data_IF_795853457407
#
_entry.id   IF_795853457407
#
_cell.length_a   1.000
_cell.length_b   1.000
_cell.length_c   1.000
_cell.angle_alpha   90.00
_cell.angle_beta   90.00
_cell.angle_gamma   90.00
#
_symmetry.space_group_name_H-M   'P 1'
#
loop_
_entity.id
_entity.type
_entity.pdbx_description
1 polymer ?
#
# COMPACT_ATOMS: atom_id res chain seq x y z
N UNK A 1 -47.21 0.95 -30.53
CA UNK A 1 -47.44 0.94 -29.45
C UNK A 1 -47.32 -0.33 -28.68
N UNK A 2 -46.67 0.03 -27.69
CA UNK A 2 -46.45 -1.26 -26.46
C UNK A 2 -45.66 -2.44 -27.02
N UNK A 3 -44.40 -1.57 -26.35
CA UNK A 3 -43.59 -2.69 -26.11
C UNK A 3 -42.64 -2.17 -25.82
N UNK A 4 -42.34 -1.69 -24.47
CA UNK A 4 -41.34 -1.04 -23.64
C UNK A 4 -41.67 -0.93 -21.89
N UNK A 5 -42.29 -2.07 -21.50
CA UNK A 5 -42.31 -1.81 -19.64
C UNK A 5 -42.50 -3.13 -19.30
N UNK A 6 -41.93 -4.03 -19.57
CA UNK A 6 -42.14 -6.00 -18.51
C UNK A 6 -40.48 -6.06 -18.38
N UNK A 7 -39.73 -5.64 -18.26
CA UNK A 7 -38.49 -5.84 -17.72
C UNK A 7 -37.90 -4.86 -16.46
N UNK A 8 -38.66 -4.39 -15.63
CA UNK A 8 -38.07 -3.30 -14.64
C UNK A 8 -38.66 -3.42 -13.04
N UNK A 9 -38.84 -4.77 -13.01
CA UNK A 9 -39.34 -5.68 -11.18
C UNK A 9 -38.79 -6.61 -11.19
N UNK A 10 -37.58 -7.20 -11.44
CA UNK A 10 -37.28 -8.37 -10.73
C UNK A 10 -35.73 -8.35 -9.97
N UNK A 11 -35.51 -6.73 -9.81
CA UNK A 11 -33.93 -6.89 -9.37
C UNK A 11 -33.70 -5.94 -7.75
N UNK A 12 -35.34 -5.70 -7.10
CA UNK A 12 -35.65 -4.73 -5.77
C UNK A 12 -35.91 -5.74 -5.08
N UNK A 13 -35.14 -7.10 -5.09
CA UNK A 13 -35.45 -8.28 -3.65
C UNK A 13 -34.38 -8.40 -3.60
N UNK A 14 -33.50 -7.67 -3.40
CA UNK A 14 -31.54 -8.74 -2.50
C UNK A 14 -31.46 -8.29 -1.63
N UNK A 15 -31.35 -6.77 -1.25
CA UNK A 15 -30.87 -6.15 -0.13
C UNK A 15 -31.27 -6.33 1.03
N UNK A 16 -31.42 -7.61 1.47
CA UNK A 16 -31.78 -8.10 3.17
C UNK A 16 -30.57 -7.33 4.05
N UNK A 17 -30.87 -6.65 4.97
CA UNK A 17 -29.79 -6.21 6.20
C UNK A 17 -28.69 -6.39 6.42
N UNK A 18 -27.89 -5.32 5.76
CA UNK A 18 -26.54 -4.49 6.24
C UNK A 18 -26.92 -3.94 7.29
N UNK A 19 -26.88 -4.61 8.49
CA UNK A 19 -26.54 -3.84 9.43
C UNK A 19 -24.94 -3.11 9.54
N UNK A 20 -24.96 -2.11 9.47
CA UNK A 20 -24.03 -0.63 9.53
C UNK A 20 -23.68 -1.24 11.21
N UNK A 21 -23.22 -1.71 11.76
CA UNK A 21 -22.76 -2.06 13.50
C UNK A 21 -21.76 -0.92 13.84
N UNK A 22 -22.03 -0.14 13.92
CA UNK A 22 -20.67 1.40 14.59
C UNK A 22 -20.44 0.05 15.85
N UNK A 23 -19.84 -0.97 16.18
CA UNK A 23 -19.35 -1.11 17.23
C UNK A 23 -17.80 -1.21 16.73
N UNK A 24 -17.30 -0.49 17.63
CA UNK A 24 -16.24 -0.13 18.53
C UNK A 24 -15.08 -1.52 18.59
N UNK A 25 -14.05 -1.81 17.53
CA UNK A 25 -13.40 -2.73 17.34
C UNK A 25 -12.24 -2.44 18.30
N UNK A 26 -12.70 -2.26 19.70
CA UNK A 26 -11.72 -2.16 20.32
C UNK A 26 -11.75 -3.46 21.85
N UNK A 27 -11.75 -4.49 20.54
CA UNK A 27 -11.34 -6.27 20.78
C UNK A 27 -10.43 -7.18 20.74
N UNK A 28 -9.32 -7.00 21.28
CA UNK A 28 -8.71 -8.38 22.08
C UNK A 28 -8.35 -9.50 21.09
N UNK A 29 -7.36 -9.13 20.17
CA UNK A 29 -6.98 -10.19 19.73
C UNK A 29 -5.59 -10.17 20.87
N UNK A 30 -5.66 -11.49 21.33
CA UNK A 30 -4.79 -12.05 21.75
C UNK A 30 -3.27 -12.83 21.21
N UNK A 31 -3.49 -12.82 19.92
CA UNK A 31 -2.05 -12.41 19.74
C UNK A 31 -0.55 -11.11 19.64
N UNK A 32 -1.97 -10.02 19.66
CA UNK A 32 -1.04 -8.40 18.83
C UNK A 32 -0.31 -7.89 20.29
N UNK A 33 0.39 -8.99 21.12
CA UNK A 33 0.95 -7.74 21.76
C UNK A 33 1.85 -7.12 20.86
N UNK A 34 1.21 -5.74 21.43
CA UNK A 34 2.56 -4.16 21.05
C UNK A 34 3.43 -4.41 21.65
N UNK A 35 4.62 -5.19 20.20
CA UNK A 35 5.52 -5.56 20.89
C UNK A 35 6.61 -4.59 21.41
N UNK A 36 6.77 -4.75 22.81
CA UNK A 36 6.90 -3.67 23.80
C UNK A 36 8.58 -2.94 23.48
N UNK A 37 8.91 -1.90 23.12
CA UNK A 37 10.49 -1.78 22.66
C UNK A 37 10.21 -0.64 22.32
N UNK A 38 11.13 0.35 22.83
CA UNK A 38 11.88 1.69 22.35
C UNK A 38 12.23 2.15 21.01
N UNK A 39 11.43 3.25 20.59
CA UNK A 39 11.51 3.64 19.05
C UNK A 39 13.04 4.62 18.71
N UNK A 40 12.97 5.07 17.61
CA UNK A 40 14.39 5.91 17.35
C UNK A 40 14.88 6.72 18.13
N UNK A 41 15.97 6.54 18.71
CA UNK A 41 16.81 7.30 19.32
C UNK A 41 16.83 6.64 21.01
N UNK A 42 15.52 6.01 21.13
CA UNK A 42 15.42 5.39 22.74
C UNK A 42 16.28 4.63 23.33
N UNK A 43 16.38 4.63 24.41
CA UNK A 43 17.77 3.96 25.38
C UNK A 43 17.59 2.39 25.23
N UNK A 44 18.77 1.98 24.57
CA UNK A 44 18.52 0.14 24.99
C UNK A 44 19.32 -0.37 25.34
N UNK A 45 20.19 -1.46 25.53
CA UNK A 45 21.01 -2.66 26.25
C UNK A 45 21.52 -3.98 25.01
N UNK A 46 19.58 -4.11 24.97
CA UNK A 46 20.20 -4.88 23.58
C UNK A 46 19.03 -4.85 22.58
N UNK A 47 19.44 -5.57 21.39
CA UNK A 47 18.49 -5.04 20.22
C UNK A 47 16.77 -5.29 20.95
N UNK A 48 16.85 -6.46 21.70
CA UNK A 48 15.31 -6.53 22.43
C UNK A 48 14.76 -5.47 23.30
N UNK A 49 15.40 -4.54 23.54
CA UNK A 49 15.31 -4.17 24.51
C UNK A 49 14.49 -2.56 23.08
N UNK A 50 14.38 -2.48 21.71
CA UNK A 50 13.97 -1.81 20.96
C UNK A 50 12.94 -2.31 19.95
N UNK A 51 11.93 -1.63 19.84
CA UNK A 51 10.86 -2.36 18.90
C UNK A 51 11.73 -3.25 17.80
N UNK A 52 10.90 -4.44 17.72
CA UNK A 52 11.26 -5.68 16.95
C UNK A 52 10.86 -5.77 15.50
N UNK A 53 10.39 -4.79 14.78
CA UNK A 53 10.45 -4.52 13.56
C UNK A 53 11.34 -2.97 13.28
N UNK A 54 12.57 -3.03 12.38
CA UNK A 54 13.14 -1.86 11.89
C UNK A 54 13.93 -1.60 13.02
N UNK A 55 14.59 -1.70 14.07
CA UNK A 55 15.12 -1.16 14.84
C UNK A 55 16.59 -2.15 15.25
N UNK A 56 18.07 -1.85 15.35
CA UNK A 56 18.67 -2.72 16.34
C UNK A 56 19.43 -1.72 17.41
N UNK A 57 20.15 -2.29 18.26
CA UNK A 57 20.22 -1.20 19.40
C UNK A 57 22.22 -0.94 19.12
N UNK A 58 22.22 0.23 18.69
CA UNK A 58 23.90 0.31 18.54
C UNK A 58 24.27 1.87 19.02
N UNK A 59 25.05 1.26 20.18
CA UNK A 59 25.65 2.67 21.11
C UNK A 59 24.65 2.65 21.82
N UNK A 60 24.13 2.06 22.87
CA UNK A 60 22.92 2.36 23.42
C UNK A 60 21.89 3.45 22.79
N UNK A 61 21.54 3.20 22.18
CA UNK A 61 20.32 3.97 21.31
C UNK A 61 19.71 2.90 19.62
N UNK A 62 18.30 2.83 19.96
CA UNK A 62 17.89 1.96 19.05
C UNK A 62 17.87 3.34 17.56
N UNK A 63 18.38 2.67 16.61
CA UNK A 63 18.69 2.90 15.34
C UNK A 63 18.15 2.14 14.26
N UNK A 64 17.80 2.63 12.89
CA UNK A 64 17.25 2.04 11.72
C UNK A 64 17.70 0.72 11.61
N UNK A 65 17.79 -0.61 11.40
CA UNK A 65 18.58 -1.81 11.08
C UNK A 65 18.99 -1.37 9.38
N UNK A 66 19.50 -2.46 8.87
CA UNK A 66 19.81 -2.53 7.41
C UNK A 66 18.20 -2.38 6.57
N UNK A 67 18.54 -1.79 5.48
CA UNK A 67 17.20 -1.88 4.67
C UNK A 67 15.76 -1.12 5.18
N UNK A 68 16.00 -0.75 6.34
CA UNK A 68 15.58 0.28 6.95
C UNK A 68 16.05 2.03 6.75
N UNK A 69 15.30 3.27 7.02
CA UNK A 69 15.76 4.56 6.47
C UNK A 69 14.83 5.28 7.71
N UNK A 70 15.59 6.46 8.73
CA UNK A 70 15.01 7.39 8.72
C UNK A 70 13.58 7.90 8.19
N UNK A 71 12.32 7.92 8.33
CA UNK A 71 11.34 8.21 7.96
C UNK A 71 11.69 10.15 7.53
N UNK A 72 11.60 10.22 6.65
CA UNK A 72 12.26 12.08 5.89
C UNK A 72 11.17 12.80 5.99
N UNK A 73 10.17 12.87 6.11
CA UNK A 73 9.43 14.16 6.57
C UNK A 73 8.84 14.18 8.24
N UNK A 74 8.98 13.66 9.11
CA UNK A 74 8.64 13.90 10.18
C UNK A 74 10.47 13.22 11.48
N UNK A 75 10.95 12.37 10.66
CA UNK A 75 12.34 11.98 11.78
C UNK A 75 11.82 10.74 13.10
N UNK A 76 10.55 10.83 13.18
CA UNK A 76 10.10 10.19 14.18
C UNK A 76 10.01 8.75 14.19
N UNK A 77 10.24 7.70 13.33
CA UNK A 77 10.46 6.25 13.04
C UNK A 77 11.25 6.37 11.73
N UNK A 78 11.46 4.46 11.93
CA UNK A 78 11.75 3.87 10.53
C UNK A 78 11.34 3.11 9.79
N UNK A 79 11.50 3.58 8.53
CA UNK A 79 10.45 3.33 7.18
C UNK A 79 10.91 2.05 6.47
N UNK A 80 10.42 1.08 6.14
CA UNK A 80 11.45 0.19 5.15
C UNK A 80 11.45 0.14 3.97
N UNK A 81 12.32 -0.61 3.40
CA UNK A 81 12.41 -0.79 1.86
C UNK A 81 11.23 -1.67 1.58
N UNK A 82 11.16 -1.25 0.27
CA UNK A 82 9.98 -2.74 -0.69
C UNK A 82 11.05 -4.09 -0.37
N UNK A 83 9.97 -5.31 0.46
CA UNK A 83 9.93 -6.21 1.20
C UNK A 83 10.12 -6.23 2.40
N UNK A 84 10.09 -5.29 2.91
CA UNK A 84 10.91 -4.73 4.59
C UNK A 84 9.48 -5.11 5.26
N UNK A 85 9.31 -5.87 6.60
CA UNK A 85 8.50 -6.07 7.45
C UNK A 85 7.92 -4.81 7.98
N UNK A 86 6.28 -4.88 7.91
CA UNK A 86 5.22 -3.39 8.60
C UNK A 86 4.63 -4.09 9.32
N UNK A 87 3.86 -3.26 9.75
CA UNK A 87 3.12 -2.91 10.75
C UNK A 87 1.80 -2.53 9.92
N UNK A 88 2.22 -1.17 9.55
CA UNK A 88 1.04 0.09 9.11
C UNK A 88 1.80 0.54 8.14
N UNK A 89 0.61 0.67 6.95
CA UNK A 89 1.64 2.32 5.84
C UNK A 89 2.71 2.91 6.13
N UNK A 90 2.71 3.76 7.33
CA UNK A 90 3.31 4.58 7.92
C UNK A 90 4.94 4.05 8.19
N UNK A 91 4.97 2.72 8.48
CA UNK A 91 6.03 2.02 8.28
C UNK A 91 6.93 1.75 6.71
N UNK A 92 6.31 2.44 5.51
CA UNK A 92 6.53 2.17 4.31
C UNK A 92 7.36 2.99 3.98
N UNK A 93 8.05 3.18 2.75
CA UNK A 93 8.62 4.27 1.72
C UNK A 93 7.70 5.05 0.96
N UNK A 94 7.64 6.11 0.74
CA UNK A 94 6.67 6.89 0.09
C UNK A 94 5.81 6.01 -1.19
N UNK A 95 5.20 6.22 -1.28
CA UNK A 95 3.97 4.97 -2.42
C UNK A 95 4.31 3.95 -2.15
N UNK A 96 4.89 3.48 -1.10
CA UNK A 96 4.30 2.14 -0.84
C UNK A 96 3.32 1.95 0.26
N UNK A 97 3.11 0.89 0.93
CA UNK A 97 1.94 0.29 1.61
C UNK A 97 2.35 -0.95 2.55
N UNK A 98 1.78 -0.90 3.24
CA UNK A 98 2.08 -2.40 4.49
C UNK A 98 1.10 -3.22 3.59
N UNK A 99 1.42 -4.77 2.56
CA UNK A 99 0.73 -5.26 2.43
C UNK A 99 0.77 -6.60 3.50
N UNK A 100 -0.97 -6.99 3.50
CA UNK A 100 -1.50 -7.74 4.47
C UNK A 100 -0.12 -7.91 6.06
N UNK A 101 -0.30 -6.82 6.47
CA UNK A 101 0.31 -6.08 7.60
C UNK A 101 1.62 -6.80 7.98
N UNK A 102 2.43 -7.20 6.63
CA UNK A 102 3.50 -8.21 7.13
C UNK A 102 4.63 -7.63 6.46
N UNK A 103 4.35 -7.27 4.92
CA UNK A 103 5.33 -6.70 4.11
C UNK A 103 5.59 -5.56 3.12
N UNK A 104 6.16 -4.71 3.10
CA UNK A 104 6.00 -3.38 2.34
C UNK A 104 5.88 -3.69 0.56
N UNK A 105 4.96 -3.21 -0.09
CA UNK A 105 4.94 -3.54 -1.39
C UNK A 105 4.64 -1.86 -2.13
N UNK A 106 4.82 -1.78 -3.17
CA UNK A 106 4.96 -0.46 -4.01
C UNK A 106 3.07 -0.54 -4.19
N UNK A 107 2.54 1.20 -3.96
CA UNK A 107 1.39 0.80 -4.70
C UNK A 107 0.79 0.58 -6.25
N UNK A 108 -0.16 0.09 -6.37
CA UNK A 108 -0.57 -0.35 -7.64
C UNK A 108 -0.34 0.96 -9.15
N UNK A 109 -0.55 2.28 -8.48
CA UNK A 109 -0.37 3.23 -9.32
C UNK A 109 1.10 3.90 -9.69
N UNK A 110 2.19 3.05 -8.70
CA UNK A 110 3.35 3.49 -8.94
C UNK A 110 4.28 2.07 -8.75
N UNK A 111 4.17 0.96 -9.79
CA UNK A 111 4.09 -0.69 -9.54
C UNK A 111 6.01 -0.50 -9.35
N UNK A 112 6.78 0.24 -10.23
CA UNK A 112 7.90 0.23 -10.58
C UNK A 112 9.10 0.25 -8.97
N UNK A 113 9.53 -0.43 -8.91
CA UNK A 113 10.55 -0.23 -8.04
C UNK A 113 12.03 0.55 -8.00
N UNK A 114 12.82 1.31 -7.35
CA UNK A 114 13.94 1.97 -7.80
C UNK A 114 14.67 0.97 -6.80
N UNK A 115 15.98 1.14 -7.54
CA UNK A 115 17.31 0.57 -7.32
C UNK A 115 17.96 0.63 -6.20
N UNK A 116 17.06 1.94 -5.00
CA UNK A 116 17.54 2.30 -3.75
C UNK A 116 16.32 1.25 -2.73
N UNK A 117 15.53 0.63 -3.43
CA UNK A 117 14.54 0.19 -2.68
C UNK A 117 13.24 0.65 -1.83
N UNK A 118 13.74 2.09 -2.08
CA UNK A 118 12.82 3.14 -1.31
C UNK A 118 12.15 3.91 -1.89
N UNK A 119 11.78 4.02 -3.54
CA UNK A 119 11.40 4.72 -4.18
C UNK A 119 10.35 4.12 -4.95
N UNK A 120 9.13 3.79 -5.23
CA UNK A 120 8.34 3.69 -6.01
C UNK A 120 7.60 4.54 -7.52
N UNK A 121 7.68 4.15 -8.61
CA UNK A 121 7.77 5.24 -9.77
C UNK A 121 6.55 4.77 -10.51
N UNK A 122 5.76 5.53 -11.02
CA UNK A 122 4.94 4.49 -12.32
C UNK A 122 5.68 4.63 -13.30
N UNK A 123 5.08 3.31 -13.65
CA UNK A 123 5.32 2.94 -15.13
C UNK A 123 5.00 3.97 -16.01
N UNK A 124 5.65 4.71 -17.21
CA UNK A 124 5.17 5.49 -18.09
C UNK A 124 4.33 4.95 -19.20
N UNK A 125 3.29 3.80 -18.41
CA UNK A 125 2.07 3.49 -19.68
C UNK A 125 2.15 4.80 -20.90
N UNK A 126 3.00 4.56 -21.76
CA UNK A 126 2.87 4.62 -22.96
C UNK A 126 1.63 4.08 -23.60
N UNK A 127 0.50 5.60 -23.45
CA UNK A 127 -0.47 5.38 -24.06
C UNK A 127 -0.08 5.21 -25.55
N UNK A 128 -0.04 4.31 -25.75
CA UNK A 128 0.32 3.81 -27.42
C UNK A 128 -1.67 3.62 -28.01
N UNK A 129 -2.00 4.36 -27.53
CA UNK A 129 -3.63 4.62 -27.77
C UNK A 129 -3.67 6.09 -28.79
N UNK A 130 -3.13 5.57 -30.16
CA UNK A 130 -3.39 6.80 -31.03
C UNK A 130 -2.75 6.31 -32.49
N UNK A 131 -2.15 5.74 -33.01
CA UNK A 131 -1.68 5.74 -34.06
C UNK A 131 -1.70 4.21 -34.74
N UNK A 132 -2.90 3.59 -34.27
CA UNK A 132 -3.41 2.37 -35.31
C UNK A 132 -4.77 2.68 -35.88
N UNK A 133 -5.40 3.68 -35.77
CA UNK A 133 -6.54 4.25 -36.31
C UNK A 133 -6.66 5.14 -37.51
N UNK A 134 -5.17 5.84 -37.61
CA UNK A 134 -4.94 7.13 -38.69
C UNK A 134 -4.74 6.21 -39.37
N UNK A 135 -4.34 4.80 -40.04
CA UNK A 135 -3.66 4.01 -41.14
C UNK A 135 -4.84 3.20 -41.28
N UNK A 136 -5.80 2.80 -40.99
CA UNK A 136 -7.55 2.53 -41.44
C UNK A 136 -7.88 3.37 -42.31
N UNK A 137 -8.08 4.67 -41.06
CA UNK A 137 -8.72 5.59 -42.58
C UNK A 137 -8.21 6.25 -43.86
N UNK A 138 -7.00 5.73 -44.20
CA UNK A 138 -6.45 6.51 -45.32
C UNK A 138 -6.66 5.25 -46.45
N UNK A 139 -7.04 3.93 -45.85
CA UNK A 139 -7.62 2.97 -47.13
C UNK A 139 -8.88 2.97 -47.37
N UNK A 140 -9.95 4.00 -46.76
CA UNK A 140 -11.50 4.35 -47.26
C UNK A 140 -11.56 5.03 -47.86
N UNK A 141 -10.86 5.82 -48.16
CA UNK A 141 -10.50 7.33 -48.81
C UNK A 141 -10.00 6.70 -50.58
N UNK A 142 -9.51 6.04 -50.53
CA UNK A 142 -8.84 5.43 -51.51
C UNK A 142 -9.74 4.78 -52.60
N UNK A 143 -10.74 4.30 -51.89
CA UNK A 143 -11.89 2.89 -52.34
C UNK A 143 -13.30 3.39 -52.59
N UNK A 144 -12.92 4.75 -52.00
CA UNK A 144 -14.72 5.46 -52.94
C UNK A 144 -14.12 6.94 -54.27
#
# INVERSE_FOLDING_TARGET
MMLKTVVVLVVFVAMAKGQFDLTNRTLLDPGFSFRQGEELNGHCQLTTDCRDYAYDCVLNRCQCRLRYMIEPKEGQTCIGAVDQRCYYDIHCAENAYCHDQQTCKCKPETPVLGDDGFSCSGADVVKSSGIVFTVLVSFYKLYI
#
